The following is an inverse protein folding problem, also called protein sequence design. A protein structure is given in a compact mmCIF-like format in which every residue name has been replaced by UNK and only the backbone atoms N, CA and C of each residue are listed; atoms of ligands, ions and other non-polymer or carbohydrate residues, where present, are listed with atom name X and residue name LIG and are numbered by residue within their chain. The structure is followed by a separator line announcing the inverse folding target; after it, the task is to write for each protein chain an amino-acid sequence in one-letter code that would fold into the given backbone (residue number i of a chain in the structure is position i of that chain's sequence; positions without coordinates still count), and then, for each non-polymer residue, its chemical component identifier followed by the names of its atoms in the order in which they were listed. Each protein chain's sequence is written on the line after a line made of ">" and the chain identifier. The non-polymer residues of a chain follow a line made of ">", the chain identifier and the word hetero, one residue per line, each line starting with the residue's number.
data_IF_728154624424
#
_entry.id   IF_728154624424
#
_cell.length_a   1.000
_cell.length_b   1.000
_cell.length_c   1.000
_cell.angle_alpha   90.00
_cell.angle_beta   90.00
_cell.angle_gamma   90.00
#
_symmetry.space_group_name_H-M   'P 1'
#
loop_
_entity.id
_entity.type
_entity.pdbx_description
1 polymer ?
#
# COMPACT_ATOMS: atom_id res chain seq x y z
N UNK A 1 36.57 -7.46 11.48
CA UNK A 1 35.95 -6.71 11.17
C UNK A 1 34.57 -7.47 10.63
N UNK A 2 33.73 -6.76 11.99
CA UNK A 2 32.01 -7.54 11.57
C UNK A 2 31.60 -8.13 10.18
N UNK A 3 31.45 -9.25 9.86
CA UNK A 3 31.11 -9.60 8.69
C UNK A 3 29.40 -10.06 8.88
N UNK A 4 28.83 -9.11 9.96
CA UNK A 4 27.55 -9.17 10.28
C UNK A 4 26.79 -10.29 10.63
N UNK A 5 27.93 -11.27 11.48
CA UNK A 5 28.03 -12.43 12.23
C UNK A 5 27.68 -12.50 13.45
N UNK A 6 28.20 -11.15 14.05
CA UNK A 6 28.67 -11.04 15.57
C UNK A 6 27.66 -11.69 16.74
N UNK A 7 26.18 -11.15 16.44
CA UNK A 7 24.83 -11.70 17.23
C UNK A 7 25.12 -12.98 16.96
N UNK A 8 25.53 -14.11 15.96
CA UNK A 8 24.99 -15.04 15.92
C UNK A 8 25.42 -16.13 16.70
N UNK A 9 24.71 -16.81 17.41
CA UNK A 9 24.95 -18.25 17.75
C UNK A 9 26.02 -19.00 16.82
N UNK A 10 27.30 -18.92 17.35
CA UNK A 10 28.68 -20.06 17.07
C UNK A 10 29.64 -20.77 17.58
N UNK A 11 29.04 -22.14 18.29
CA UNK A 11 29.33 -22.68 19.25
C UNK A 11 30.43 -23.99 18.58
N UNK A 12 31.54 -23.96 18.66
CA UNK A 12 32.57 -25.30 18.72
C UNK A 12 32.32 -26.35 19.48
N UNK A 13 31.78 -27.52 19.15
CA UNK A 13 31.99 -28.76 20.48
C UNK A 13 32.51 -29.99 19.96
N UNK A 14 33.81 -30.71 20.70
CA UNK A 14 34.40 -29.37 21.43
C UNK A 14 34.91 -28.19 21.19
N UNK A 15 35.06 -27.37 22.31
CA UNK A 15 36.00 -26.25 22.20
C UNK A 15 37.30 -26.35 22.47
N UNK A 16 37.88 -27.58 22.48
CA UNK A 16 39.19 -27.96 22.76
C UNK A 16 39.31 -28.98 22.96
N UNK A 17 40.56 -29.22 22.13
CA UNK A 17 40.63 -31.10 21.71
C UNK A 17 42.37 -31.17 22.28
N UNK A 18 42.18 -32.39 23.27
CA UNK A 18 43.99 -32.17 23.29
C UNK A 18 44.00 -33.67 22.05
N UNK A 19 45.38 -33.94 21.30
CA UNK A 19 46.08 -34.25 20.57
C UNK A 19 47.49 -34.57 20.54
N UNK A 20 47.62 -36.36 20.50
CA UNK A 20 49.45 -36.65 20.36
C UNK A 20 49.37 -36.67 18.98
N UNK A 21 50.56 -36.31 18.81
CA UNK A 21 51.85 -36.24 17.84
C UNK A 21 51.18 -37.17 16.52
N UNK A 22 50.83 -36.54 15.35
CA UNK A 22 50.26 -37.15 14.51
C UNK A 22 48.51 -37.73 14.75
N UNK A 23 47.77 -37.32 15.72
CA UNK A 23 46.74 -37.95 15.93
C UNK A 23 45.69 -36.43 15.01
N UNK A 24 44.16 -36.86 14.71
CA UNK A 24 43.05 -36.32 14.06
C UNK A 24 42.22 -35.91 15.12
N UNK A 25 41.73 -34.63 15.37
CA UNK A 25 40.61 -34.65 15.85
C UNK A 25 39.67 -34.22 15.02
N UNK A 26 38.42 -34.11 15.83
CA UNK A 26 37.46 -33.70 14.98
C UNK A 26 36.36 -32.74 15.71
N UNK A 27 35.70 -31.34 15.35
CA UNK A 27 34.52 -31.02 16.61
C UNK A 27 33.70 -30.87 15.67
N UNK A 28 32.54 -30.51 16.35
CA UNK A 28 31.41 -29.73 15.75
C UNK A 28 31.07 -28.26 15.38
N UNK A 29 30.80 -27.59 14.80
CA UNK A 29 30.74 -26.05 14.71
C UNK A 29 28.98 -25.66 14.53
N UNK A 30 28.42 -25.71 15.86
CA UNK A 30 26.73 -25.21 15.31
C UNK A 30 26.82 -23.75 15.07
N UNK A 31 25.87 -23.10 13.97
CA UNK A 31 25.69 -22.04 13.44
C UNK A 31 24.51 -21.86 13.78
N UNK A 32 23.81 -20.93 14.06
CA UNK A 32 22.43 -19.98 14.57
C UNK A 32 22.63 -18.83 13.66
N UNK A 33 21.99 -18.39 12.89
CA UNK A 33 21.64 -16.97 12.41
C UNK A 33 20.87 -16.37 13.72
N UNK A 34 21.14 -14.89 13.67
CA UNK A 34 20.15 -13.78 14.25
C UNK A 34 19.13 -13.86 13.79
N UNK A 35 17.94 -13.07 14.09
CA UNK A 35 16.72 -13.58 13.73
C UNK A 35 16.64 -11.96 12.79
N UNK A 36 17.87 -11.18 12.83
CA UNK A 36 17.50 -10.00 11.80
C UNK A 36 18.68 -10.04 10.79
N UNK A 37 19.22 -11.49 10.36
CA UNK A 37 20.31 -11.67 9.93
C UNK A 37 19.92 -11.66 8.23
N UNK A 38 20.60 -10.63 7.94
CA UNK A 38 20.35 -10.50 6.39
C UNK A 38 20.67 -10.88 5.65
N UNK A 39 19.96 -11.48 4.57
CA UNK A 39 19.85 -12.36 3.75
C UNK A 39 21.62 -12.48 2.42
N UNK A 40 21.93 -13.91 2.37
CA UNK A 40 23.06 -13.47 1.21
C UNK A 40 24.10 -14.75 2.15
N UNK A 41 25.00 -14.49 1.10
CA UNK A 41 26.58 -15.15 2.03
C UNK A 41 27.29 -14.93 3.05
N UNK A 42 27.39 -15.28 4.33
CA UNK A 42 28.19 -15.11 5.44
C UNK A 42 29.42 -16.07 5.48
N UNK A 43 30.34 -15.38 5.60
CA UNK A 43 31.56 -16.54 5.69
C UNK A 43 32.25 -16.07 7.56
N UNK A 44 32.35 -17.66 8.49
CA UNK A 44 32.74 -17.45 9.48
C UNK A 44 34.38 -18.13 9.69
N UNK A 45 35.06 -17.36 10.17
CA UNK A 45 36.58 -17.61 10.11
C UNK A 45 36.50 -18.67 11.34
N UNK A 46 37.22 -19.63 11.37
CA UNK A 46 37.59 -20.41 12.45
C UNK A 46 39.39 -20.51 12.69
N UNK A 47 39.34 -20.32 13.88
CA UNK A 47 41.26 -20.08 14.40
C UNK A 47 41.15 -20.78 15.41
N UNK A 48 42.24 -22.13 14.86
CA UNK A 48 43.21 -23.01 15.68
C UNK A 48 44.55 -22.14 16.69
N UNK A 49 44.51 -21.87 17.77
CA UNK A 49 45.58 -21.81 18.97
C UNK A 49 45.91 -22.52 19.54
N UNK A 50 47.58 -22.67 19.58
CA UNK A 50 47.85 -24.24 20.11
C UNK A 50 47.89 -23.56 22.22
N UNK A 51 48.39 -24.34 22.90
CA UNK A 51 48.16 -23.74 24.29
C UNK A 51 49.44 -22.47 25.00
N UNK A 52 50.17 -22.48 24.10
CA UNK A 52 51.62 -21.41 24.02
C UNK A 52 51.12 -20.46 23.53
N UNK A 53 49.77 -20.23 22.80
CA UNK A 53 48.75 -18.71 22.35
C UNK A 53 49.57 -18.65 21.40
N UNK A 54 49.96 -19.02 20.49
CA UNK A 54 50.57 -19.37 18.87
C UNK A 54 49.74 -19.48 18.38
N UNK A 55 48.88 -18.22 17.18
CA UNK A 55 47.49 -18.87 16.14
C UNK A 55 48.39 -20.21 15.02
N UNK A 56 48.32 -21.00 14.69
CA UNK A 56 48.94 -22.00 13.83
C UNK A 56 48.30 -22.04 12.99
N UNK A 57 46.65 -22.26 12.95
CA UNK A 57 45.93 -22.58 11.45
C UNK A 57 44.62 -21.75 11.40
N UNK A 58 44.43 -21.07 10.66
CA UNK A 58 42.64 -20.69 10.22
C UNK A 58 41.88 -21.21 8.78
N UNK A 59 40.70 -21.62 9.17
CA UNK A 59 40.17 -21.78 7.91
C UNK A 59 38.15 -20.95 7.81
N UNK A 60 37.92 -21.07 6.93
CA UNK A 60 36.53 -20.55 6.92
C UNK A 60 35.00 -20.79 6.37
N UNK A 61 34.23 -21.58 6.98
CA UNK A 61 32.87 -21.34 6.83
C UNK A 61 31.88 -20.57 5.97
N UNK A 62 30.91 -21.23 5.23
CA UNK A 62 30.03 -19.98 4.60
C UNK A 62 28.75 -20.69 4.46
N UNK A 63 27.93 -19.96 5.37
CA UNK A 63 26.61 -20.00 5.82
C UNK A 63 25.75 -18.75 5.00
N UNK A 64 24.38 -19.39 3.82
CA UNK A 64 23.51 -18.71 3.06
C UNK A 64 22.46 -18.51 4.12
N UNK A 65 22.32 -17.34 4.36
CA UNK A 65 20.59 -17.13 5.05
C UNK A 65 20.12 -16.68 3.48
N UNK A 66 19.17 -17.53 4.03
CA UNK A 66 17.99 -17.28 2.84
C UNK A 66 16.87 -16.12 2.85
N UNK A 67 16.53 -15.35 2.02
CA UNK A 67 15.96 -14.28 2.17
C UNK A 67 14.35 -14.85 2.09
N UNK A 68 14.12 -14.05 3.32
CA UNK A 68 12.73 -13.92 4.19
C UNK A 68 11.87 -12.87 3.76
N UNK A 69 10.90 -12.52 2.86
CA UNK A 69 10.48 -11.23 2.16
C UNK A 69 9.07 -10.83 3.08
N UNK A 70 9.23 -10.14 3.79
CA UNK A 70 8.01 -9.15 4.18
C UNK A 70 7.43 -7.71 3.88
N UNK A 71 6.38 -7.29 3.80
CA UNK A 71 6.36 -6.06 3.66
C UNK A 71 4.83 -5.40 4.49
N UNK A 72 5.38 -4.11 4.84
CA UNK A 72 3.77 -3.32 5.67
C UNK A 72 3.58 -2.31 5.14
N UNK A 73 2.13 -1.89 4.58
CA UNK A 73 1.21 -0.92 3.94
C UNK A 73 0.96 -0.03 4.72
N UNK A 74 1.09 1.19 4.74
CA UNK A 74 0.64 2.15 5.95
C UNK A 74 -0.54 3.07 5.67
N UNK A 75 -1.26 3.70 5.77
CA UNK A 75 -1.98 5.09 4.64
C UNK A 75 -1.46 6.16 5.33
N UNK A 76 -1.74 6.54 3.92
CA UNK A 76 -0.81 8.29 4.16
C UNK A 76 -2.19 9.49 3.74
N UNK A 77 -2.64 10.03 5.17
CA UNK A 77 -3.40 10.64 4.89
C UNK A 77 -5.23 10.10 5.16
N UNK A 78 -5.82 10.59 4.37
CA UNK A 78 -7.50 9.43 4.68
C UNK A 78 -7.44 8.79 3.51
N UNK A 79 -8.20 7.56 4.00
CA UNK A 79 -8.22 6.47 3.05
C UNK A 79 -9.87 6.47 2.58
N UNK A 80 -10.86 7.18 3.12
CA UNK A 80 -12.01 7.68 2.88
C UNK A 80 -12.16 8.73 2.34
N UNK A 81 -12.70 9.35 1.08
CA UNK A 81 -13.13 10.79 0.61
C UNK A 81 -13.94 10.29 -0.70
N UNK A 82 -14.20 11.70 -0.33
CA UNK A 82 -15.66 12.05 -1.19
C UNK A 82 -15.18 12.79 -2.57
N UNK A 83 -15.84 12.41 -3.64
CA UNK A 83 -15.87 13.30 -4.91
C UNK A 83 -17.44 13.51 -5.35
N UNK A 84 -17.20 14.61 -6.70
CA UNK A 84 -18.17 14.71 -7.32
C UNK A 84 -18.60 14.27 -8.20
N UNK A 85 -19.56 13.56 -9.03
CA UNK A 85 -19.91 13.07 -10.41
C UNK A 85 -19.14 13.10 -11.13
N UNK A 86 -18.07 12.35 -12.36
CA UNK A 86 -17.25 12.47 -13.50
C UNK A 86 -15.61 13.33 -12.81
N UNK A 87 -15.65 13.26 -11.93
CA UNK A 87 -13.90 13.96 -10.76
C UNK A 87 -13.30 12.68 -10.38
N UNK A 88 -12.13 12.79 -10.25
CA UNK A 88 -11.49 12.33 -9.67
C UNK A 88 -10.61 12.61 -8.28
N UNK A 89 -10.39 11.28 -7.36
CA UNK A 89 -9.70 11.80 -6.23
C UNK A 89 -8.67 11.05 -6.34
N UNK A 90 -7.60 11.43 -5.76
CA UNK A 90 -6.25 10.48 -5.46
C UNK A 90 -5.95 9.99 -3.61
N UNK A 91 -5.59 8.61 -3.48
CA UNK A 91 -4.75 8.18 -2.16
C UNK A 91 -3.69 7.96 -2.58
N UNK A 92 -2.58 8.11 -1.33
CA UNK A 92 -1.43 7.85 -1.54
C UNK A 92 -1.06 6.97 -0.18
N UNK A 93 -0.10 6.43 0.05
CA UNK A 93 0.17 5.38 0.98
C UNK A 93 1.77 4.92 1.10
N UNK A 94 2.26 4.38 2.31
CA UNK A 94 3.51 4.13 2.56
C UNK A 94 3.75 2.53 2.21
N UNK A 95 4.84 2.12 1.67
CA UNK A 95 5.14 0.76 1.92
C UNK A 95 6.66 0.68 2.63
N UNK A 96 6.67 0.03 3.36
CA UNK A 96 8.24 -0.35 4.03
C UNK A 96 8.07 -1.65 3.83
N UNK A 97 9.72 -2.22 3.65
CA UNK A 97 10.21 -3.42 3.23
C UNK A 97 10.54 -3.87 5.07
N UNK A 98 9.84 -4.87 5.09
CA UNK A 98 10.29 -5.69 6.41
C UNK A 98 10.72 -6.96 6.26
N UNK A 99 11.31 -7.47 4.77
CA UNK A 99 12.30 -8.63 4.86
C UNK A 99 13.46 -8.11 5.17
N UNK A 100 14.45 -9.21 5.06
CA UNK A 100 15.70 -9.26 5.43
C UNK A 100 16.77 -9.08 4.07
N UNK A 101 16.24 -8.73 3.05
CA UNK A 101 16.93 -8.69 2.12
C UNK A 101 16.15 -7.35 1.17
N UNK A 102 16.89 -6.62 0.13
CA UNK A 102 16.71 -5.66 -1.02
C UNK A 102 15.46 -6.99 -1.69
N UNK A 103 14.04 -5.74 -1.91
CA UNK A 103 13.06 -6.58 -2.81
C UNK A 103 12.38 -5.77 -3.57
N UNK A 104 11.56 -6.15 -4.35
CA UNK A 104 11.18 -5.53 -5.51
C UNK A 104 9.42 -5.95 -5.00
N UNK A 105 8.58 -4.83 -5.14
CA UNK A 105 7.45 -5.17 -4.69
C UNK A 105 6.48 -4.28 -6.18
N UNK A 106 5.45 -5.66 -6.44
CA UNK A 106 4.58 -5.49 -7.28
C UNK A 106 3.27 -4.72 -7.21
N UNK A 107 2.53 -3.41 -7.81
CA UNK A 107 1.15 -3.35 -7.24
C UNK A 107 0.28 -3.67 -8.22
N UNK A 108 -0.85 -4.11 -7.88
CA UNK A 108 -2.31 -4.29 -8.64
C UNK A 108 -3.10 -3.91 -8.13
N UNK A 109 -4.24 -3.03 -8.71
CA UNK A 109 -5.20 -2.59 -8.33
C UNK A 109 -6.57 -3.79 -9.12
N UNK A 110 -7.30 -4.10 -8.02
CA UNK A 110 -8.39 -4.71 -8.60
C UNK A 110 -9.85 -3.97 -9.10
N UNK A 111 -10.05 -4.34 -10.06
CA UNK A 111 -11.37 -3.47 -10.62
C UNK A 111 -12.13 -4.22 -11.11
N UNK A 112 -12.48 -5.51 -10.63
CA UNK A 112 -13.41 -6.28 -11.35
C UNK A 112 -14.77 -6.16 -10.21
N UNK A 113 -14.63 -5.91 -9.20
CA UNK A 113 -15.79 -5.18 -8.25
C UNK A 113 -15.77 -3.85 -8.25
N UNK A 114 -15.45 -3.38 -9.34
CA UNK A 114 -16.05 -1.90 -9.42
C UNK A 114 -17.54 -1.47 -9.79
N UNK A 115 -18.33 -0.92 -9.51
CA UNK A 115 -19.84 -0.63 -10.20
C UNK A 115 -19.35 0.51 -11.82
N UNK A 116 -20.21 -0.30 -12.23
CA UNK A 116 -20.89 0.57 -13.67
C UNK A 116 -19.82 1.92 -13.77
N UNK A 117 -19.27 2.14 -14.92
CA UNK A 117 -18.46 3.45 -14.67
C UNK A 117 -17.85 4.22 -13.86
N UNK A 118 -17.64 3.07 -12.99
CA UNK A 118 -16.27 3.82 -11.82
C UNK A 118 -14.71 3.23 -12.45
N UNK A 119 -14.18 4.00 -12.32
CA UNK A 119 -12.48 4.16 -12.94
C UNK A 119 -11.29 3.49 -11.87
N UNK A 120 -10.57 3.21 -11.61
CA UNK A 120 -9.32 2.64 -10.85
C UNK A 120 -8.11 2.34 -11.53
N UNK A 121 -7.12 3.10 -11.34
CA UNK A 121 -5.71 2.77 -11.92
C UNK A 121 -4.39 3.69 -10.72
N UNK A 122 -3.70 2.50 -11.28
CA UNK A 122 -2.54 3.20 -10.49
C UNK A 122 -1.05 4.18 -11.48
N UNK A 123 -0.69 4.90 -10.60
CA UNK A 123 0.12 5.69 -11.87
C UNK A 123 1.61 5.21 -11.75
N UNK A 124 1.72 4.38 -10.83
CA UNK A 124 2.64 3.45 -10.75
C UNK A 124 2.62 1.86 -10.48
N UNK A 125 2.96 0.85 -10.89
CA UNK A 125 2.58 -0.87 -10.73
C UNK A 125 4.27 -1.41 -10.05
N UNK A 126 5.44 -0.49 -10.37
CA UNK A 126 6.26 -1.24 -8.91
C UNK A 126 7.26 -0.79 -8.18
N UNK A 127 7.32 -0.61 -7.63
CA UNK A 127 8.51 -0.21 -6.00
C UNK A 127 9.97 -1.23 -6.64
N UNK A 128 10.86 -0.56 -6.71
CA UNK A 128 12.01 -1.31 -7.55
C UNK A 128 13.46 -1.20 -6.51
N UNK A 129 13.69 -2.39 -6.27
CA UNK A 129 15.08 -2.59 -4.68
C UNK A 129 15.03 -1.77 -3.90
N UNK A 130 13.67 -1.69 -3.15
CA UNK A 130 13.77 -1.07 -1.38
C UNK A 130 14.75 -2.08 -1.21
N UNK A 131 15.25 -1.36 0.21
CA UNK A 131 16.26 -2.28 0.98
C UNK A 131 15.16 -2.53 2.30
N UNK A 132 16.07 -2.93 2.94
CA UNK A 132 15.47 -3.64 4.21
C UNK A 132 15.20 -2.44 5.19
N UNK A 133 14.41 -2.45 5.60
CA UNK A 133 13.97 -1.42 6.69
C UNK A 133 13.62 -0.30 6.04
N UNK A 134 13.94 0.31 4.74
CA UNK A 134 13.11 1.31 4.10
C UNK A 134 11.72 1.53 3.53
N UNK A 135 11.32 2.76 3.59
CA UNK A 135 10.16 3.04 3.28
C UNK A 135 9.60 4.64 1.70
N UNK A 136 8.87 4.20 1.46
CA UNK A 136 8.43 4.97 0.41
C UNK A 136 7.20 5.47 0.44
N UNK A 137 6.91 6.92 0.51
CA UNK A 137 5.29 7.04 0.49
C UNK A 137 5.46 7.33 -1.54
N UNK A 138 4.17 6.57 -1.68
CA UNK A 138 3.52 6.93 -2.90
C UNK A 138 2.36 7.82 -2.73
N UNK A 139 3.16 8.92 -3.46
CA UNK A 139 1.57 10.05 -3.14
C UNK A 139 0.74 10.27 -4.67
N UNK A 140 -0.32 10.06 -3.88
CA UNK A 140 -1.58 10.10 -5.55
C UNK A 140 -1.42 9.05 -6.17
N UNK A 141 -0.65 8.11 -5.90
CA UNK A 141 -1.01 6.99 -6.90
C UNK A 141 -1.93 6.40 -7.03
N UNK A 142 -2.56 6.16 -6.50
CA UNK A 142 -4.63 5.28 -6.73
C UNK A 142 -5.08 6.63 -7.19
N UNK A 143 -5.79 6.62 -7.92
CA UNK A 143 -6.53 7.46 -9.11
C UNK A 143 -7.94 6.83 -9.50
N UNK A 144 -8.56 7.16 -8.65
CA UNK A 144 -10.42 6.81 -8.70
C UNK A 144 -10.89 7.59 -8.84
N UNK A 145 -12.01 7.48 -10.01
CA UNK A 145 -12.77 8.38 -10.95
C UNK A 145 -14.52 7.65 -10.94
N UNK A 146 -15.57 8.70 -10.53
CA UNK A 146 -16.45 8.21 -10.44
C UNK A 146 -16.74 8.62 -11.36
N UNK A 147 -18.21 8.06 -11.96
CA UNK A 147 -19.06 8.38 -13.34
C UNK A 147 -19.50 9.49 -13.33
N UNK A 148 -20.02 10.06 -14.73
CA UNK A 148 -20.43 11.56 -14.83
C UNK A 148 -21.95 11.73 -14.27
N UNK A 149 -22.46 10.65 -14.16
CA UNK A 149 -23.90 10.50 -13.79
C UNK A 149 -24.07 9.48 -12.50
N UNK A 150 -22.87 9.23 -11.42
CA UNK A 150 -23.12 9.00 -10.52
C UNK A 150 -24.18 9.32 -9.28
N UNK A 151 -25.12 8.72 -8.78
CA UNK A 151 -25.62 9.19 -7.81
C UNK A 151 -25.25 9.90 -6.67
N UNK A 152 -25.39 10.83 -5.84
CA UNK A 152 -25.54 10.96 -4.66
C UNK A 152 -25.25 9.73 -3.57
N UNK A 153 -24.34 9.93 -2.74
CA UNK A 153 -23.99 8.81 -1.44
C UNK A 153 -23.57 7.28 -2.06
N UNK A 154 -23.50 7.23 -3.73
CA UNK A 154 -22.92 6.36 -3.67
C UNK A 154 -21.29 5.91 -3.54
N UNK A 155 -21.40 4.95 -2.91
CA UNK A 155 -19.59 4.26 -2.19
C UNK A 155 -19.38 3.09 -2.96
N UNK A 156 -18.12 2.97 -3.51
CA UNK A 156 -17.04 2.25 -3.53
C UNK A 156 -15.53 2.44 -3.01
N UNK A 157 -15.48 0.80 -2.86
CA UNK A 157 -14.39 0.52 -2.45
C UNK A 157 -13.46 -0.34 -3.47
N UNK A 158 -12.10 0.16 -3.26
CA UNK A 158 -10.87 -0.04 -4.43
C UNK A 158 -9.87 -1.14 -3.39
N UNK A 159 -9.38 -1.90 -3.79
CA UNK A 159 -8.13 -2.88 -2.94
C UNK A 159 -6.68 -2.38 -4.08
N UNK A 160 -6.02 -2.34 -3.65
CA UNK A 160 -4.68 -2.47 -3.84
C UNK A 160 -3.51 -3.59 -3.49
N UNK A 161 -3.38 -4.19 -3.89
CA UNK A 161 -2.48 -5.41 -3.87
C UNK A 161 -1.14 -5.39 -3.57
N UNK A 162 -0.06 -5.48 -2.79
CA UNK A 162 1.24 -4.97 -3.62
C UNK A 162 1.74 -6.80 -2.78
N UNK A 163 2.65 -7.06 -3.68
CA UNK A 163 3.10 -8.41 -3.97
C UNK A 163 4.58 -8.75 -3.75
N UNK A 164 5.74 -9.29 -3.12
CA UNK A 164 6.73 -9.06 -3.37
C UNK A 164 7.42 -10.10 -4.26
N UNK A 165 8.39 -9.75 -5.51
CA UNK A 165 8.72 -10.17 -6.30
C UNK A 165 9.39 -11.30 -6.34
N UNK A 166 10.15 -11.84 -5.26
CA UNK A 166 10.55 -12.95 -5.05
C UNK A 166 10.04 -14.02 -4.40
N UNK A 167 8.82 -13.81 -3.88
CA UNK A 167 7.69 -14.64 -3.19
C UNK A 167 5.88 -13.56 -3.26
N UNK A 168 5.37 -14.05 -4.59
CA UNK A 168 3.88 -13.17 -4.97
C UNK A 168 3.34 -13.84 -3.82
N UNK A 169 3.51 -14.59 -3.03
CA UNK A 169 2.68 -15.43 -1.51
C UNK A 169 2.01 -14.34 -0.48
N UNK A 170 3.53 -13.71 -0.32
CA UNK A 170 3.85 -12.28 0.49
C UNK A 170 3.13 -11.34 0.00
N UNK A 171 2.13 -10.83 0.39
CA UNK A 171 1.51 -9.97 0.39
C UNK A 171 1.07 -8.76 0.78
N UNK A 172 0.65 -7.40 0.87
CA UNK A 172 -0.29 -6.57 1.71
C UNK A 172 -0.64 -6.49 0.91
N UNK A 173 -2.33 -5.63 1.46
CA UNK A 173 -3.05 -4.57 0.49
C UNK A 173 -3.27 -3.23 1.64
N UNK A 174 -3.68 -2.06 0.48
CA UNK A 174 -4.32 -0.63 0.74
C UNK A 174 -5.51 -1.16 0.38
N UNK A 175 -6.72 -0.37 1.38
CA UNK A 175 -8.11 -0.49 0.91
C UNK A 175 -7.82 0.76 0.96
N UNK A 176 -9.01 1.99 -0.13
CA UNK A 176 -9.48 3.26 0.07
C UNK A 176 -11.13 2.84 -0.30
N UNK A 177 -11.71 4.05 0.15
CA UNK A 177 -13.37 4.34 0.07
C UNK A 177 -13.59 5.51 -0.17
N UNK A 178 -14.22 5.41 -1.21
CA UNK A 178 -14.77 6.72 -2.07
C UNK A 178 -16.58 7.03 -2.07
N UNK A 179 -16.79 7.67 -1.84
CA UNK A 179 -18.16 8.23 -1.71
C UNK A 179 -18.70 9.71 -2.53
N UNK A 180 -19.77 9.57 -3.52
CA UNK A 180 -20.07 10.11 -4.48
C UNK A 180 -20.75 11.65 -3.59
N UNK A 181 -20.58 12.69 -3.52
CA UNK A 181 -20.88 13.83 -3.25
C UNK A 181 -22.28 14.50 -4.42
N UNK A 182 -23.58 14.79 -3.20
CA UNK A 182 -24.55 14.97 -3.46
C UNK A 182 -24.41 16.26 -4.52
N UNK A 183 -24.93 16.39 -5.50
CA UNK A 183 -25.26 17.89 -6.30
C UNK A 183 -26.64 18.55 -6.18
N UNK A 184 -26.58 20.10 -5.83
CA UNK A 184 -28.19 20.22 -6.49
C UNK A 184 -27.90 20.94 -7.19
N UNK A 185 -29.24 21.05 -7.99
CA UNK A 185 -29.01 21.76 -9.36
C UNK A 185 -30.40 21.90 -9.57
N UNK A 186 -31.49 22.76 -8.92
CA UNK A 186 -32.84 23.21 -9.07
C UNK A 186 -33.03 23.95 -10.25
N UNK A 187 -33.93 23.49 -11.47
CA UNK A 187 -34.44 24.35 -12.45
C UNK A 187 -35.48 24.67 -12.51
N UNK A 188 -35.72 26.03 -12.90
CA UNK A 188 -37.45 26.91 -12.95
C UNK A 188 -37.61 26.80 -14.58
N UNK A 189 -38.50 26.82 -14.82
CA UNK A 189 -38.83 27.19 -16.50
C UNK A 189 -40.05 27.39 -16.25
N UNK A 190 -40.86 28.20 -17.19
CA UNK A 190 -42.31 28.76 -17.24
C UNK A 190 -43.14 27.91 -18.16
N UNK A 191 -44.10 27.50 -18.35
CA UNK A 191 -44.80 26.55 -18.77
C UNK A 191 -45.76 27.59 -19.94
N UNK A 192 -46.13 27.88 -21.10
CA UNK A 192 -46.75 28.43 -21.17
C UNK A 192 -46.34 30.25 -21.46
N UNK A 193 -47.35 31.35 -21.54
CA UNK A 193 -46.67 32.31 -21.99
C UNK A 193 -46.62 32.51 -20.50
N UNK A 194 -45.44 33.67 -20.48
CA UNK A 194 -44.87 34.41 -19.39
C UNK A 194 -45.26 35.67 -19.21
N UNK A 195 -46.40 36.19 -20.08
CA UNK A 195 -47.00 37.78 -19.56
C UNK A 195 -48.59 37.23 -19.78
N UNK A 196 -49.34 37.91 -19.47
CA UNK A 196 -51.01 37.87 -18.90
C UNK A 196 -51.34 39.25 -18.54
N UNK A 197 -52.51 39.54 -18.87
CA UNK A 197 -53.59 40.29 -18.72
C UNK A 197 -54.54 40.22 -17.65
N UNK A 198 -54.69 41.06 -16.70
CA UNK A 198 -55.53 41.37 -15.77
C UNK A 198 -55.81 42.27 -15.08
N UNK A 199 -57.55 42.74 -14.93
CA UNK A 199 -58.11 43.54 -14.31
C UNK A 199 -57.73 44.04 -12.95
N UNK A 200 -57.67 44.93 -12.33
CA UNK A 200 -57.42 44.74 -10.88
C UNK A 200 -58.25 43.88 -10.37
N UNK A 201 -58.28 43.46 -9.42
CA UNK A 201 -58.73 41.87 -8.56
C UNK A 201 -59.04 40.94 -9.28
N UNK A 202 -58.37 40.55 -10.76
CA UNK A 202 -58.62 39.49 -11.47
C UNK A 202 -57.27 38.75 -11.25
N UNK A 203 -57.77 37.77 -10.89
CA UNK A 203 -56.36 36.70 -10.95
C UNK A 203 -55.94 36.00 -11.90
N UNK A 204 -54.62 35.84 -12.20
CA UNK A 204 -53.91 35.40 -13.39
C UNK A 204 -53.35 34.02 -12.70
N UNK A 205 -52.91 33.06 -13.40
CA UNK A 205 -51.98 31.87 -13.22
C UNK A 205 -51.43 31.51 -14.22
N UNK A 206 -49.85 31.29 -13.47
CA UNK A 206 -48.96 31.02 -14.16
C UNK A 206 -48.16 29.37 -13.75
N UNK A 207 -47.88 28.29 -14.95
CA UNK A 207 -47.55 27.19 -14.52
C UNK A 207 -45.91 27.21 -14.92
N UNK A 208 -45.22 26.91 -13.44
CA UNK A 208 -44.14 26.41 -13.28
C UNK A 208 -43.37 25.40 -13.51
N UNK A 209 -42.85 25.46 -14.19
CA UNK A 209 -41.60 23.72 -13.92
C UNK A 209 -40.62 23.52 -12.71
N UNK A 210 -40.82 22.62 -12.25
CA UNK A 210 -39.17 22.85 -11.51
C UNK A 210 -38.75 21.64 -11.68
N UNK A 211 -37.45 21.55 -11.94
CA UNK A 211 -37.09 20.15 -12.46
C UNK A 211 -35.60 19.85 -11.73
N UNK A 212 -35.37 18.90 -10.61
CA UNK A 212 -33.86 18.64 -10.11
C UNK A 212 -33.35 17.93 -10.90
N UNK A 213 -31.98 19.17 -11.59
CA UNK A 213 -31.15 18.27 -12.64
C UNK A 213 -29.75 17.51 -11.42
N UNK A 214 -29.67 17.50 -10.12
CA UNK A 214 -28.74 17.16 -9.44
C UNK A 214 -28.64 15.90 -9.48
N UNK A 215 -28.07 15.15 -8.68
CA UNK A 215 -28.08 13.51 -8.75
C UNK A 215 -28.11 12.67 -7.30
N UNK A 216 -29.12 13.44 -6.65
CA UNK A 216 -29.66 13.12 -5.56
C UNK A 216 -30.62 13.51 -5.13
N UNK A 217 -32.01 13.66 -4.03
CA UNK A 217 -32.81 13.61 -4.18
C UNK A 217 -33.11 15.37 -3.28
N UNK A 218 -34.08 16.15 -3.50
CA UNK A 218 -33.76 17.33 -3.13
C UNK A 218 -34.81 18.00 -2.45
N UNK A 219 -35.23 18.46 -1.77
CA UNK A 219 -36.03 19.35 -0.89
C UNK A 219 -36.34 20.80 -1.72
N UNK A 220 -36.99 20.86 -2.27
CA UNK A 220 -36.42 22.65 -3.27
C UNK A 220 -37.60 23.51 -2.51
N UNK A 221 -37.39 24.54 -1.68
CA UNK A 221 -38.05 25.27 -1.18
C UNK A 221 -38.28 26.70 -2.19
N UNK A 222 -39.62 27.21 -2.18
CA UNK A 222 -40.16 28.39 -3.14
C UNK A 222 -40.01 29.73 -2.59
N UNK A 223 -39.47 30.64 -3.35
CA UNK A 223 -40.17 32.14 -2.69
C UNK A 223 -39.95 32.99 -3.70
N UNK A 224 -40.71 33.99 -3.48
CA UNK A 224 -40.87 35.12 -4.22
C UNK A 224 -40.25 36.63 -3.69
N UNK A 225 -39.34 37.10 -4.89
CA UNK A 225 -38.65 38.40 -4.33
C UNK A 225 -39.42 39.69 -5.53
N UNK A 226 -40.19 40.86 -4.79
CA UNK A 226 -40.82 41.69 -5.63
C UNK A 226 -40.21 42.92 -5.17
#
# INVERSE_FOLDING_TARGET
>A
TANGVDSWDITPQPSTLTLDINEVGFFNLSVTPDIEAIAGLKSISIVSTSEDGQTVSSTSVTVKVNQLPALQVDKVGSSSKDVEAGKRVYYSFEVTNKGNAVDTFNLAVDTSTLPSGWEASLDQDKISNLGVDDNITLTDVLVVKAPEDAAADVETQIIVTLSSDYNASINSTYTSRTTVLQNYEPKLAIQGEDTQSAKPEEQVNFTIKITNDGNGEDDISLSLIG
#
